data_IF_291330459863
#
_entry.id   IF_291330459863
#
_cell.length_a   1.000
_cell.length_b   1.000
_cell.length_c   1.000
_cell.angle_alpha   90.00
_cell.angle_beta   90.00
_cell.angle_gamma   90.00
#
_symmetry.space_group_name_H-M   'P 1'
#
loop_
_entity.id
_entity.type
_entity.pdbx_description
1 polymer ?
#
# COMPACT_ATOMS: atom_id res chain seq x y z
N UNK A 1 14.42 8.41 -8.28
CA UNK A 1 13.70 7.06 -8.57
C UNK A 1 14.95 6.15 -8.29
N UNK A 2 16.35 6.46 -9.54
CA UNK A 2 17.40 5.75 -9.36
C UNK A 2 18.24 5.89 -8.12
N UNK A 3 19.01 6.61 -8.27
CA UNK A 3 19.43 6.85 -6.68
C UNK A 3 19.08 6.32 -5.77
N UNK A 4 17.56 6.05 -5.30
CA UNK A 4 17.02 4.97 -4.22
C UNK A 4 17.02 3.74 -4.39
N UNK A 5 17.36 2.94 -5.71
CA UNK A 5 17.33 1.79 -5.93
C UNK A 5 18.61 1.51 -5.66
N UNK A 6 19.69 2.65 -6.23
CA UNK A 6 21.19 2.71 -6.45
C UNK A 6 21.54 2.00 -4.71
N UNK A 7 20.63 2.79 -3.81
CA UNK A 7 20.94 2.68 -2.39
C UNK A 7 20.53 1.79 -1.75
N UNK A 8 19.35 1.16 -2.17
CA UNK A 8 18.57 -0.01 -1.58
C UNK A 8 17.98 -1.55 -2.86
N UNK A 9 19.21 -2.05 -2.72
CA UNK A 9 18.92 -3.06 -4.15
C UNK A 9 17.79 -4.31 -3.70
N UNK A 10 16.96 -4.07 -2.59
CA UNK A 10 15.78 -4.74 -2.43
C UNK A 10 14.68 -3.55 -3.16
N UNK A 11 14.79 -2.52 -3.35
CA UNK A 11 13.41 -1.53 -4.39
C UNK A 11 14.28 -1.55 -5.83
N UNK A 12 15.22 -2.48 -6.14
CA UNK A 12 15.15 -2.45 -7.21
C UNK A 12 14.32 -2.83 -8.32
N UNK A 13 13.77 -1.92 -9.32
CA UNK A 13 13.25 -2.24 -10.37
C UNK A 13 11.66 -2.06 -9.98
N UNK A 14 11.07 -2.15 -8.59
CA UNK A 14 10.12 -1.51 -8.12
C UNK A 14 9.26 -0.23 -8.01
N UNK A 15 10.50 0.92 -8.42
CA UNK A 15 9.69 2.08 -8.22
C UNK A 15 9.37 2.76 -9.67
N UNK A 16 8.09 3.06 -10.16
CA UNK A 16 7.75 3.25 -11.29
C UNK A 16 8.72 4.34 -11.92
N UNK A 17 9.49 4.38 -12.85
CA UNK A 17 9.93 5.38 -13.72
C UNK A 17 9.39 6.10 -14.65
N UNK A 18 8.19 6.18 -14.49
CA UNK A 18 7.07 6.74 -15.58
C UNK A 18 6.89 8.54 -15.49
N UNK A 19 6.66 8.96 -13.91
CA UNK A 19 6.33 10.20 -13.45
C UNK A 19 7.83 11.49 -14.29
N UNK A 20 8.68 10.87 -14.62
CA UNK A 20 9.54 11.74 -15.04
C UNK A 20 9.49 11.50 -17.24
N UNK A 21 8.26 11.08 -17.48
CA UNK A 21 7.87 11.28 -18.89
C UNK A 21 6.88 12.21 -18.89
N UNK A 22 7.73 13.18 -20.27
CA UNK A 22 6.72 14.52 -20.12
C UNK A 22 5.30 15.22 -20.39
N UNK A 23 4.50 13.95 -20.26
CA UNK A 23 3.13 14.45 -20.09
C UNK A 23 2.32 14.85 -18.36
N UNK A 24 3.23 15.54 -17.69
CA UNK A 24 2.76 16.25 -16.17
C UNK A 24 3.14 17.59 -16.54
N UNK A 25 2.12 18.45 -16.45
CA UNK A 25 2.23 20.28 -16.44
C UNK A 25 3.26 20.54 -14.84
N UNK A 26 4.67 20.90 -15.08
CA UNK A 26 5.17 21.50 -14.28
C UNK A 26 4.72 22.67 -12.77
N UNK A 27 3.48 23.01 -13.53
CA UNK A 27 3.02 23.55 -12.20
C UNK A 27 1.93 23.00 -11.30
N UNK A 28 1.31 22.17 -12.34
CA UNK A 28 0.26 20.80 -11.32
C UNK A 28 0.97 20.11 -10.18
N UNK A 29 2.25 19.43 -11.06
CA UNK A 29 3.42 18.81 -10.04
C UNK A 29 3.85 19.60 -9.03
N UNK A 30 4.79 20.78 -8.97
CA UNK A 30 4.39 22.13 -8.06
C UNK A 30 3.44 22.00 -7.22
N UNK A 31 2.60 22.21 -7.58
CA UNK A 31 0.99 22.50 -6.14
C UNK A 31 0.94 20.75 -5.87
N UNK A 32 1.03 20.03 -6.40
CA UNK A 32 0.65 18.34 -5.69
C UNK A 32 1.50 18.50 -4.89
N UNK A 33 3.11 18.50 -5.25
CA UNK A 33 3.97 18.55 -3.88
C UNK A 33 3.98 19.77 -3.39
N UNK A 34 3.80 20.77 -3.01
CA UNK A 34 3.27 22.12 -2.21
C UNK A 34 2.15 21.24 -0.96
N UNK A 35 1.22 20.82 -1.88
CA UNK A 35 -0.11 20.22 -1.48
C UNK A 35 0.44 19.33 0.15
N UNK A 36 0.68 18.45 -0.25
CA UNK A 36 1.21 16.70 0.57
C UNK A 36 2.81 17.20 1.40
N UNK A 37 3.45 18.43 1.00
CA UNK A 37 4.68 18.63 1.80
C UNK A 37 3.58 19.82 3.27
N UNK A 38 2.80 20.28 2.76
CA UNK A 38 1.56 21.37 3.73
C UNK A 38 0.98 20.38 4.80
N UNK A 39 0.12 19.20 4.07
CA UNK A 39 -0.76 17.92 5.19
C UNK A 39 0.83 17.42 6.45
N UNK A 40 0.94 17.92 7.41
CA UNK A 40 2.11 17.57 8.67
C UNK A 40 1.16 16.02 8.91
N UNK A 41 2.44 15.72 8.13
CA UNK A 41 3.11 13.89 8.16
C UNK A 41 3.69 13.70 9.16
N UNK A 42 4.21 15.35 10.00
CA UNK A 42 5.51 15.01 10.67
C UNK A 42 5.41 14.42 11.87
N UNK A 43 4.08 14.30 12.32
CA UNK A 43 3.72 13.74 13.93
C UNK A 43 4.59 12.39 13.80
N UNK A 44 5.65 12.13 14.46
CA UNK A 44 5.92 10.79 15.15
C UNK A 44 6.17 9.80 14.43
N UNK A 45 7.62 9.46 13.89
CA UNK A 45 7.85 8.19 12.14
C UNK A 45 6.48 7.39 11.95
N UNK A 46 5.86 6.76 13.07
CA UNK A 46 5.43 5.54 13.17
C UNK A 46 4.00 6.18 12.97
N UNK A 47 3.47 6.81 13.37
CA UNK A 47 2.06 7.54 13.12
C UNK A 47 1.88 8.22 11.60
N UNK A 48 2.93 8.29 10.98
CA UNK A 48 3.36 8.91 10.15
C UNK A 48 3.10 8.58 8.89
N UNK A 49 3.84 6.93 9.01
CA UNK A 49 3.94 5.87 8.38
C UNK A 49 2.10 5.12 7.72
N UNK A 50 1.19 5.09 9.01
CA UNK A 50 0.21 4.84 9.13
C UNK A 50 -0.49 5.29 8.24
N UNK A 51 -0.48 6.73 8.59
CA UNK A 51 -1.52 7.54 7.61
C UNK A 51 -1.14 7.51 6.07
N UNK A 52 0.36 7.99 5.87
CA UNK A 52 0.29 7.79 4.61
C UNK A 52 0.01 6.04 3.98
N UNK A 53 0.22 5.20 4.57
CA UNK A 53 0.07 3.96 3.87
C UNK A 53 -1.97 3.99 3.88
N UNK A 54 -2.65 4.40 4.99
CA UNK A 54 -4.09 5.09 4.43
C UNK A 54 -4.52 5.58 3.99
N UNK A 55 -3.94 6.52 3.02
CA UNK A 55 -3.94 7.68 2.01
C UNK A 55 -3.86 6.90 0.81
N UNK A 56 -2.78 6.13 0.46
CA UNK A 56 -2.34 5.22 -0.57
C UNK A 56 -3.59 4.11 -0.78
N UNK A 57 -3.91 3.48 0.26
CA UNK A 57 -4.97 2.68 0.01
C UNK A 57 -6.64 2.95 -0.90
N UNK A 58 -6.33 4.49 0.16
CA UNK A 58 -8.15 5.52 0.01
C UNK A 58 -7.85 5.87 -2.08
N UNK A 59 -6.33 6.50 -2.10
CA UNK A 59 -6.24 6.54 -3.78
C UNK A 59 -6.25 5.21 -4.66
N UNK A 60 -5.95 4.57 -4.19
CA UNK A 60 -5.81 3.16 -4.80
C UNK A 60 -7.36 2.61 -5.36
N UNK A 61 -8.17 2.61 -4.21
CA UNK A 61 -9.01 2.11 -4.03
C UNK A 61 -10.29 3.51 -5.57
N UNK A 62 -9.99 4.75 -4.98
CA UNK A 62 -10.58 5.64 -5.99
C UNK A 62 -10.78 5.59 -7.04
N UNK A 63 -8.74 5.31 -7.43
CA UNK A 63 -8.30 5.20 -9.04
C UNK A 63 -9.09 3.84 -9.55
N UNK A 64 -9.66 2.53 -8.91
CA UNK A 64 -9.73 1.59 -9.18
C UNK A 64 -11.34 1.85 -9.63
N UNK A 65 -12.05 2.72 -9.00
CA UNK A 65 -13.12 2.94 -8.98
C UNK A 65 -13.46 3.92 -10.45
N UNK A 66 -12.69 4.87 -10.63
CA UNK A 66 -12.63 5.77 -11.77
C UNK A 66 -12.13 4.90 -12.84
N UNK A 67 -11.46 3.82 -12.75
CA UNK A 67 -10.98 3.18 -14.34
C UNK A 67 -11.99 2.46 -14.52
N UNK A 68 -13.17 2.12 -13.93
CA UNK A 68 -14.59 1.34 -14.39
C UNK A 68 -13.91 0.02 -14.74
N UNK A 69 -12.67 -0.33 -14.85
CA UNK A 69 -12.40 -2.06 -15.38
C UNK A 69 -12.74 -2.87 -14.01
N UNK A 70 -13.76 -3.79 -14.36
CA UNK A 70 -14.10 -5.18 -13.59
C UNK A 70 -13.07 -5.38 -12.31
N UNK A 71 -13.59 -4.58 -11.60
CA UNK A 71 -13.25 -4.58 -9.91
C UNK A 71 -12.76 -5.89 -8.89
N UNK A 72 -12.21 -6.97 -9.82
CA UNK A 72 -11.61 -7.94 -8.78
C UNK A 72 -10.21 -8.26 -8.96
N UNK A 73 -9.93 -8.28 -10.02
CA UNK A 73 -8.39 -8.18 -10.66
C UNK A 73 -7.42 -7.12 -10.08
N UNK A 74 -7.58 -5.89 -9.46
CA UNK A 74 -7.14 -4.97 -9.34
C UNK A 74 -7.31 -4.40 -8.00
N UNK A 75 -8.08 -4.84 -7.39
CA UNK A 75 -8.59 -4.02 -5.78
C UNK A 75 -9.81 -4.88 -5.05
N UNK A 76 -9.55 -5.50 -4.25
CA UNK A 76 -10.77 -6.25 -3.35
C UNK A 76 -11.15 -5.09 -2.67
N UNK A 77 -12.51 -4.77 -1.82
CA UNK A 77 -12.83 -4.24 -1.04
C UNK A 77 -12.52 -4.24 0.32
N UNK A 78 -12.35 -2.93 1.34
CA UNK A 78 -11.41 -3.26 2.01
C UNK A 78 -12.79 -4.16 3.24
N UNK A 79 -13.71 -3.97 3.01
CA UNK A 79 -14.87 -5.23 4.00
C UNK A 79 -14.83 -6.51 3.76
N UNK A 80 -14.61 -6.42 2.06
CA UNK A 80 -14.27 -8.23 1.77
C UNK A 80 -12.97 -8.40 2.24
N UNK A 81 -11.91 -7.94 2.52
CA UNK A 81 -10.75 -8.26 2.93
C UNK A 81 -10.62 -8.53 4.04
N UNK A 82 -11.07 -7.53 5.30
CA UNK A 82 -11.65 -7.66 6.54
C UNK A 82 -11.97 -9.27 6.97
N UNK A 83 -12.91 -9.16 5.97
CA UNK A 83 -13.99 -10.31 6.67
C UNK A 83 -13.08 -11.48 6.46
N UNK A 84 -12.35 -11.87 5.23
CA UNK A 84 -11.50 -13.28 4.89
C UNK A 84 -10.47 -13.55 5.59
N UNK A 85 -9.80 -12.35 6.35
CA UNK A 85 -8.62 -12.10 6.93
C UNK A 85 -9.25 -12.92 8.53
N UNK A 86 -10.58 -12.07 8.83
CA UNK A 86 -11.06 -12.52 10.33
C UNK A 86 -11.80 -13.70 10.42
N UNK A 87 -11.76 -14.31 9.10
CA UNK A 87 -12.36 -16.23 8.85
C UNK A 87 -10.91 -16.86 9.42
N UNK A 88 -9.95 -16.31 8.31
CA UNK A 88 -8.67 -16.94 8.14
C UNK A 88 -7.79 -17.22 9.56
N UNK A 89 -7.81 -16.38 10.47
CA UNK A 89 -6.82 -15.52 11.52
C UNK A 89 -5.31 -16.41 11.66
N UNK A 90 -5.03 -15.04 10.67
CA UNK A 90 -3.53 -15.83 10.09
C UNK A 90 -2.57 -15.67 11.06
N UNK A 91 -2.79 -16.10 13.02
CA UNK A 91 -1.88 -16.13 14.04
C UNK A 91 0.01 -16.28 13.44
N UNK A 92 0.24 -17.41 12.61
CA UNK A 92 1.38 -17.78 12.39
C UNK A 92 1.58 -18.39 11.21
N UNK A 93 3.10 -18.91 10.68
CA UNK A 93 3.22 -19.33 9.66
C UNK A 93 3.16 -18.50 8.24
N UNK A 94 2.24 -19.03 6.73
CA UNK A 94 2.76 -18.35 5.90
C UNK A 94 1.40 -17.92 5.15
N UNK A 95 1.25 -16.98 5.28
CA UNK A 95 0.09 -16.00 4.43
C UNK A 95 0.84 -16.50 2.58
N UNK A 96 -0.33 -16.73 2.11
CA UNK A 96 0.17 -16.77 0.54
C UNK A 96 -1.31 -16.66 0.12
N UNK A 97 -1.52 -15.29 -0.87
CA UNK A 97 -1.56 -14.76 -2.31
C UNK A 97 -1.37 -14.94 -3.69
N UNK A 98 -1.60 -15.73 -4.23
CA UNK A 98 -1.15 -15.95 -5.58
C UNK A 98 -1.33 -15.02 -6.71
N UNK A 99 -2.59 -13.49 -6.13
CA UNK A 99 -3.19 -12.78 -7.25
C UNK A 99 -3.13 -11.71 -6.04
N UNK A 100 -2.03 -11.00 -5.39
CA UNK A 100 -2.17 -10.27 -4.56
C UNK A 100 -2.63 -9.24 -5.00
N UNK A 101 -2.42 -8.40 -6.34
CA UNK A 101 -2.61 -6.99 -6.75
C UNK A 101 -2.30 -6.34 -6.09
N UNK A 102 -3.13 -5.22 -5.05
CA UNK A 102 -2.19 -4.30 -4.69
C UNK A 102 -1.85 -4.12 -3.13
N UNK A 103 -1.57 -6.07 -2.46
CA UNK A 103 -1.41 -6.00 -1.49
C UNK A 103 -2.57 -6.02 -0.14
N UNK A 104 -3.67 -6.20 -0.78
CA UNK A 104 -4.97 -5.47 0.70
C UNK A 104 -4.53 -6.42 1.77
N UNK A 105 -5.03 -7.82 1.17
CA UNK A 105 -5.01 -8.78 1.98
C UNK A 105 -3.47 -9.22 2.83
N UNK A 106 -2.70 -8.92 2.60
CA UNK A 106 -0.80 -8.68 2.92
C UNK A 106 -1.02 -7.84 4.58
N UNK A 107 -1.69 -6.24 4.14
CA UNK A 107 -1.66 -5.11 5.01
C UNK A 107 -3.22 -5.53 6.41
N UNK A 108 -3.93 -6.11 5.80
CA UNK A 108 -4.64 -7.00 7.05
C UNK A 108 -4.88 -7.94 7.44
N UNK A 109 -3.47 -9.07 7.21
CA UNK A 109 -3.19 -9.97 8.02
C UNK A 109 -2.45 -9.39 8.56
N UNK A 110 -1.72 -8.22 8.54
CA UNK A 110 -0.42 -7.56 9.99
C UNK A 110 -1.31 -7.35 10.82
N UNK A 111 -2.74 -6.59 10.49
CA UNK A 111 -3.14 -5.35 11.17
C UNK A 111 -3.95 -6.37 11.92
N UNK A 112 -4.80 -7.80 11.62
CA UNK A 112 -5.25 -8.60 12.09
C UNK A 112 -4.31 -9.28 13.79
N UNK A 113 -3.00 -9.55 13.07
CA UNK A 113 -2.41 -9.65 14.35
C UNK A 113 -2.16 -9.02 15.30
N UNK A 114 -1.81 -8.07 14.97
CA UNK A 114 -1.56 -6.60 15.65
C UNK A 114 -2.59 -6.38 16.74
N UNK A 115 -4.12 -6.53 15.88
CA UNK A 115 -5.26 -6.03 17.06
C UNK A 115 -5.49 -7.38 17.98
N UNK A 116 -5.20 -8.62 17.59
CA UNK A 116 -5.49 -9.89 18.11
C UNK A 116 -3.99 -10.09 19.16
N UNK A 117 -3.16 -9.21 19.52
CA UNK A 117 -2.08 -9.47 20.43
C UNK A 117 -0.92 -10.98 20.10
N UNK A 118 -1.30 -11.41 18.27
CA UNK A 118 -0.36 -11.82 17.89
C UNK A 118 1.17 -11.51 17.63
N UNK A 119 2.23 -11.80 17.30
CA UNK A 119 3.58 -10.92 16.86
C UNK A 119 3.46 -11.77 15.50
N UNK A 120 3.81 -9.65 14.96
CA UNK A 120 3.43 -9.75 13.43
C UNK A 120 4.50 -10.58 12.85
N UNK A 121 6.20 -10.97 13.63
CA UNK A 121 7.47 -11.69 12.77
C UNK A 121 6.75 -13.20 12.96
N UNK A 122 5.79 -13.64 13.22
CA UNK A 122 5.54 -14.86 13.55
C UNK A 122 4.80 -15.64 11.99
N UNK A 123 4.38 -14.72 11.27
CA UNK A 123 3.77 -14.52 9.57
C UNK A 123 4.98 -14.28 8.95
N UNK A 124 4.78 -14.84 7.55
CA UNK A 124 5.82 -14.82 6.56
C UNK A 124 4.55 -14.71 5.21
N UNK A 125 4.80 -13.29 4.38
CA UNK A 125 3.83 -13.08 3.66
C UNK A 125 4.78 -13.45 1.83
N UNK A 126 3.50 -13.90 0.88
CA UNK A 126 4.34 -14.26 -0.15
C UNK A 126 2.91 -14.00 -1.22
N UNK A 127 3.78 -13.53 -2.46
CA UNK A 127 2.39 -13.15 -2.94
C UNK A 127 3.00 -12.69 -5.01
#
# INVERSE_FOLDING_TARGET
MDAIEKENPALKDVLPKVFARGNLDPTNLGGLIDLVSNIAIGGAKVRSADVLGHVFEYFWGEFALAEGKKGGQFYTPRSVVELLVEMLEPYKDRVFDPCCGSGGMFVQSEKFVAEHQGKINDISIYG
#
